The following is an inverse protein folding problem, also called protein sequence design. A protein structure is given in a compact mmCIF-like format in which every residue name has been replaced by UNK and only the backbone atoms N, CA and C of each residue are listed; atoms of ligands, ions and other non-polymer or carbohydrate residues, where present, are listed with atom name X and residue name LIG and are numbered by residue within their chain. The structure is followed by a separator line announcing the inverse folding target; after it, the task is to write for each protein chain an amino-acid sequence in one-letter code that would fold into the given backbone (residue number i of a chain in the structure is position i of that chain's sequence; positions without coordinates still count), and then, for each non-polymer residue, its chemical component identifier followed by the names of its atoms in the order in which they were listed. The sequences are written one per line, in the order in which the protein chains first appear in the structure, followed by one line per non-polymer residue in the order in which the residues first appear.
data_IF_773466608200
#
_entry.id   IF_773466608200
#
_cell.length_a   1.000
_cell.length_b   1.000
_cell.length_c   1.000
_cell.angle_alpha   90.00
_cell.angle_beta   90.00
_cell.angle_gamma   90.00
#
_symmetry.space_group_name_H-M   'P 1'
#
loop_
_entity.id
_entity.type
_entity.pdbx_description
1 polymer ?
#
# COMPACT_ATOMS: atom_id res chain seq x y z
N UNK A 1 0.23 5.43 -22.12
CA UNK A 1 0.36 6.76 -20.71
C UNK A 1 -0.78 6.95 -20.66
N UNK A 2 -1.19 6.30 -19.08
CA UNK A 2 -1.86 6.61 -18.56
C UNK A 2 -1.83 7.06 -17.15
N UNK A 3 -1.60 8.45 -16.85
CA UNK A 3 -1.04 9.04 -15.81
C UNK A 3 -2.27 8.87 -14.52
N UNK A 4 -2.20 8.02 -13.79
CA UNK A 4 -3.07 7.61 -12.66
C UNK A 4 -2.29 8.61 -11.39
N UNK A 5 -3.49 9.89 -11.37
CA UNK A 5 -2.96 10.64 -10.62
C UNK A 5 -2.88 10.15 -9.24
N UNK A 6 -2.21 10.53 -8.85
CA UNK A 6 -1.89 10.19 -7.20
C UNK A 6 -3.24 10.71 -6.72
N UNK A 7 -3.99 9.86 -5.90
CA UNK A 7 -5.28 9.75 -5.95
C UNK A 7 -4.73 10.46 -4.37
N UNK A 8 -5.38 11.85 -4.15
CA UNK A 8 -5.11 12.34 -3.02
C UNK A 8 -6.59 11.63 -1.65
N UNK A 9 -6.07 11.31 -0.54
CA UNK A 9 -6.90 10.11 0.02
C UNK A 9 -7.67 11.42 0.32
N UNK A 10 -9.15 10.77 -0.08
CA UNK A 10 -10.51 10.79 0.17
C UNK A 10 -10.31 11.72 2.15
N UNK A 11 -11.09 12.26 2.39
CA UNK A 11 -11.27 13.50 3.36
C UNK A 11 -10.99 12.26 4.79
N UNK A 12 -10.03 11.98 5.66
CA UNK A 12 -10.07 10.95 6.39
C UNK A 12 -10.78 11.71 8.18
N UNK A 13 -11.70 10.77 8.42
CA UNK A 13 -12.63 11.65 9.22
C UNK A 13 -11.62 11.49 10.66
N UNK A 14 -11.91 12.00 11.76
CA UNK A 14 -11.13 12.44 13.03
C UNK A 14 -11.28 11.34 13.68
N UNK A 15 -12.40 9.94 13.76
CA UNK A 15 -12.54 9.08 14.49
C UNK A 15 -11.21 8.17 13.90
N UNK A 16 -11.53 8.05 12.69
CA UNK A 16 -10.51 7.03 12.25
C UNK A 16 -9.04 7.34 11.83
N UNK A 17 -8.47 9.00 12.26
CA UNK A 17 -7.30 9.26 12.56
C UNK A 17 -6.66 8.88 13.81
N UNK A 18 -8.12 9.22 14.75
CA UNK A 18 -7.38 8.58 16.20
C UNK A 18 -7.43 6.65 16.18
N UNK A 19 -8.19 6.25 16.20
CA UNK A 19 -8.03 4.81 15.84
C UNK A 19 -6.78 4.40 15.08
N UNK A 20 -6.08 5.41 14.23
CA UNK A 20 -5.47 4.36 13.56
C UNK A 20 -3.85 5.33 14.38
N UNK A 21 -3.45 6.20 14.97
CA UNK A 21 -2.29 7.10 15.30
C UNK A 21 -2.54 5.93 16.91
N UNK A 22 -3.85 5.77 17.84
CA UNK A 22 -3.56 5.24 19.11
C UNK A 22 -2.92 3.78 18.74
N UNK A 23 -3.28 3.00 17.62
CA UNK A 23 -2.25 1.66 17.04
C UNK A 23 -1.04 2.05 16.76
N UNK A 24 -0.38 2.90 16.78
CA UNK A 24 0.81 3.13 15.91
C UNK A 24 1.26 3.53 17.45
N UNK A 25 0.55 4.32 18.47
CA UNK A 25 1.15 4.70 19.61
C UNK A 25 1.76 3.37 20.39
N UNK A 26 0.77 2.31 20.49
CA UNK A 26 0.92 0.96 21.60
C UNK A 26 1.87 0.55 20.40
N UNK A 27 2.40 0.74 19.37
CA UNK A 27 3.57 -0.14 18.76
C UNK A 27 2.60 -1.70 17.73
N UNK A 28 1.25 -1.14 17.67
CA UNK A 28 0.52 -1.74 16.85
C UNK A 28 0.65 -1.47 15.16
N UNK A 29 0.06 -2.33 14.20
CA UNK A 29 0.06 -2.45 13.03
C UNK A 29 -1.25 -1.83 13.21
N UNK A 30 -1.79 -1.08 12.62
CA UNK A 30 -3.25 -0.18 12.43
C UNK A 30 -4.18 -1.60 11.37
N UNK A 31 -5.18 -2.18 11.78
CA UNK A 31 -6.11 -3.05 10.94
C UNK A 31 -6.56 -2.34 9.35
N UNK A 32 -6.32 -1.34 9.37
CA UNK A 32 -6.80 -0.51 7.63
C UNK A 32 -5.93 1.09 8.03
N UNK A 33 -6.00 1.29 7.21
CA UNK A 33 -5.44 3.00 7.09
C UNK A 33 -4.07 3.07 6.60
N UNK A 34 -3.38 2.11 6.72
CA UNK A 34 -2.18 2.34 5.76
C UNK A 34 -1.59 2.74 4.86
N UNK A 35 -2.54 2.93 4.05
CA UNK A 35 -2.84 3.80 2.85
C UNK A 35 -2.51 5.21 2.98
N UNK A 36 -2.84 6.04 4.06
CA UNK A 36 -2.92 7.08 4.91
C UNK A 36 -1.17 7.47 5.23
N UNK A 37 -0.35 6.31 5.40
CA UNK A 37 0.88 6.35 5.34
C UNK A 37 1.81 5.96 4.49
N UNK A 38 0.81 5.67 3.55
CA UNK A 38 1.83 4.24 2.26
C UNK A 38 2.51 5.69 1.19
N UNK A 39 3.22 6.68 1.63
CA UNK A 39 3.94 7.55 0.93
C UNK A 39 5.30 6.91 -0.25
N UNK A 40 5.36 7.44 -1.18
CA UNK A 40 6.52 7.12 -2.36
C UNK A 40 6.25 6.19 -2.94
N UNK A 41 5.01 4.93 -2.99
CA UNK A 41 4.84 3.75 -3.18
C UNK A 41 4.66 4.38 -5.24
N UNK A 42 4.59 5.43 -5.27
CA UNK A 42 3.94 5.73 -7.05
C UNK A 42 5.24 5.66 -7.76
N UNK A 43 6.55 4.85 -7.43
CA UNK A 43 8.03 4.56 -8.16
C UNK A 43 8.21 3.54 -8.48
N UNK A 44 7.01 2.24 -7.90
CA UNK A 44 6.68 0.84 -7.64
C UNK A 44 5.74 0.62 -8.36
N UNK A 45 4.72 1.22 -9.16
CA UNK A 45 3.21 0.91 -9.78
C UNK A 45 4.27 0.48 -11.05
N UNK A 46 4.90 1.10 -11.76
CA UNK A 46 5.09 0.02 -12.92
C UNK A 46 5.85 -0.94 -12.96
N UNK A 47 6.34 -1.61 -11.88
CA UNK A 47 7.11 -2.86 -11.89
C UNK A 47 6.08 -3.90 -11.29
N UNK A 48 5.14 -2.93 -10.12
CA UNK A 48 4.10 -3.95 -9.69
C UNK A 48 2.79 -4.41 -11.14
N UNK A 49 2.58 -3.44 -11.88
CA UNK A 49 2.20 -3.70 -13.13
C UNK A 49 2.34 -4.86 -14.10
N UNK A 50 3.88 -4.29 -14.09
CA UNK A 50 4.75 -5.52 -15.32
C UNK A 50 4.25 -6.96 -14.43
N UNK A 51 4.84 -7.04 -12.89
CA UNK A 51 4.31 -8.48 -12.77
C UNK A 51 3.11 -9.12 -12.52
N UNK A 52 2.08 -8.03 -12.66
CA UNK A 52 0.09 -8.46 -12.26
C UNK A 52 0.06 -8.99 -13.78
N UNK A 53 0.75 -8.05 -14.97
CA UNK A 53 0.65 -8.42 -16.48
C UNK A 53 1.18 -9.97 -16.84
N UNK A 54 2.28 -10.24 -15.66
CA UNK A 54 3.13 -11.36 -15.91
C UNK A 54 2.25 -12.62 -15.38
N UNK A 55 1.94 -12.39 -13.90
CA UNK A 55 0.44 -13.28 -13.53
C UNK A 55 -0.82 -13.86 -14.11
N UNK A 56 -1.15 -12.94 -14.51
CA UNK A 56 -2.52 -12.59 -15.70
C UNK A 56 -2.23 -13.78 -17.28
N UNK A 57 -1.12 -13.24 -17.37
CA UNK A 57 -0.43 -14.49 -18.64
C UNK A 57 -0.09 -15.93 -17.99
N UNK A 58 -0.59 -16.12 -16.72
CA UNK A 58 -0.01 -17.30 -16.58
C UNK A 58 1.55 -17.55 -15.95
N UNK A 59 2.12 -16.66 -15.50
CA UNK A 59 3.54 -16.54 -15.22
C UNK A 59 3.70 -16.55 -13.74
N UNK A 60 5.01 -17.09 -13.46
CA UNK A 60 5.25 -17.02 -11.37
C UNK A 60 6.77 -16.52 -11.16
N UNK A 61 6.79 -16.32 -10.14
CA UNK A 61 8.35 -15.93 -9.78
C UNK A 61 8.31 -16.24 -8.32
N UNK A 62 9.16 -16.86 -7.69
CA UNK A 62 9.56 -17.22 -6.35
C UNK A 62 10.07 -16.16 -5.77
N UNK A 63 9.48 -15.41 -5.00
CA UNK A 63 10.03 -14.56 -3.95
C UNK A 63 10.38 -15.13 -2.51
N UNK A 64 11.06 -14.81 -1.72
CA UNK A 64 11.41 -15.42 -0.17
C UNK A 64 11.71 -14.10 0.59
N UNK A 65 11.16 -13.77 1.55
CA UNK A 65 10.92 -12.61 2.51
C UNK A 65 11.10 -13.25 3.89
N UNK A 66 12.70 -12.56 4.14
CA UNK A 66 13.02 -13.21 5.65
C UNK A 66 11.58 -12.34 6.64
N UNK A 67 11.46 -12.56 7.60
CA UNK A 67 10.66 -12.52 8.96
C UNK A 67 12.03 -12.02 9.64
N UNK A 68 12.34 -10.94 10.31
CA UNK A 68 12.80 -11.28 11.79
C UNK A 68 11.91 -11.34 13.06
#
# INVERSE_FOLDING_TARGET
MSTTGSKRPAQVSAARRRTDVDALRRGAVPESGLELLATGLDRFEAALDAELDAVASGGSVFKAVRGE
#
